data_IF_961280532734
#
_entry.id   IF_961280532734
#
_cell.length_a   1.000
_cell.length_b   1.000
_cell.length_c   1.000
_cell.angle_alpha   90.00
_cell.angle_beta   90.00
_cell.angle_gamma   90.00
#
_symmetry.space_group_name_H-M   'P 1'
#
loop_
_entity.id
_entity.type
_entity.pdbx_description
1 polymer ?
#
# COMPACT_ATOMS: atom_id res chain seq x y z
N UNK A 1 12.77 6.39 -2.66
CA UNK A 1 12.23 7.51 -1.20
C UNK A 1 10.55 7.75 -1.47
N UNK A 2 9.90 7.38 -0.27
CA UNK A 2 8.64 8.08 -0.64
C UNK A 2 7.96 9.13 -0.54
N UNK A 3 7.34 9.63 -1.23
CA UNK A 3 6.99 11.10 -0.51
C UNK A 3 6.23 11.08 0.37
N UNK A 4 5.78 12.32 1.10
CA UNK A 4 5.10 12.02 2.53
C UNK A 4 3.38 11.48 1.67
N UNK A 5 2.77 11.95 0.68
CA UNK A 5 1.43 11.27 0.29
C UNK A 5 1.67 9.59 -0.11
N UNK A 6 2.66 9.00 -0.87
CA UNK A 6 2.93 7.55 -0.96
C UNK A 6 2.87 7.08 0.17
N UNK A 7 3.90 7.82 1.65
CA UNK A 7 3.58 6.70 2.71
C UNK A 7 2.62 6.92 3.14
N UNK A 8 1.87 8.24 3.48
CA UNK A 8 0.35 8.09 3.75
C UNK A 8 -0.34 6.84 3.00
N UNK A 9 -0.07 6.49 2.01
CA UNK A 9 -1.24 5.82 1.31
C UNK A 9 -0.31 4.34 1.49
N UNK A 10 0.45 4.23 2.39
CA UNK A 10 1.48 2.74 2.18
C UNK A 10 0.54 2.68 3.76
N UNK A 11 0.90 3.79 4.57
CA UNK A 11 -0.04 3.33 6.18
C UNK A 11 -1.64 2.92 6.31
N UNK A 12 -1.88 3.89 5.07
CA UNK A 12 -3.44 3.72 4.76
C UNK A 12 -4.04 2.11 4.66
N UNK A 13 -2.91 1.36 3.51
CA UNK A 13 -3.03 0.07 2.73
C UNK A 13 -3.15 -1.10 4.08
N UNK A 14 -2.17 -0.53 5.35
CA UNK A 14 -1.34 -1.41 6.00
C UNK A 14 -2.76 -1.46 7.30
N UNK A 15 -3.55 -0.41 7.51
CA UNK A 15 -4.51 0.10 9.02
C UNK A 15 -6.05 -0.30 8.13
N UNK A 16 -6.19 0.19 6.94
CA UNK A 16 -7.68 0.76 6.37
C UNK A 16 -7.64 0.13 5.02
N UNK A 17 -7.52 -0.85 5.02
CA UNK A 17 -7.22 -1.34 2.96
C UNK A 17 -8.36 -1.39 2.16
N UNK A 18 -9.46 -1.49 2.94
CA UNK A 18 -10.49 -1.37 2.89
C UNK A 18 -11.44 0.09 2.00
N UNK A 19 -10.48 0.91 2.55
CA UNK A 19 -10.82 2.71 2.57
C UNK A 19 -9.61 3.05 1.53
N UNK A 20 -9.14 1.85 0.85
CA UNK A 20 -8.17 2.27 -0.58
C UNK A 20 -8.54 2.76 -1.54
N UNK A 21 -8.46 3.89 -2.31
CA UNK A 21 -9.17 3.99 -3.61
C UNK A 21 -7.93 3.62 -4.77
N UNK A 22 -8.01 2.66 -5.11
CA UNK A 22 -6.94 2.05 -6.90
C UNK A 22 -6.83 3.09 -7.45
N UNK A 23 -7.66 4.09 -7.68
CA UNK A 23 -7.55 5.17 -8.72
C UNK A 23 -6.25 6.25 -8.47
N UNK A 24 -6.05 6.07 -7.17
CA UNK A 24 -5.38 7.21 -6.88
C UNK A 24 -3.88 7.16 -6.69
N UNK A 25 -3.17 8.24 -7.41
CA UNK A 25 -1.90 8.10 -8.52
C UNK A 25 -0.88 7.64 -7.48
N UNK A 26 -0.84 8.04 -5.80
CA UNK A 26 -0.41 7.03 -4.88
C UNK A 26 0.10 5.27 -4.88
N UNK A 27 -1.25 5.52 -4.63
CA UNK A 27 -1.37 3.80 -4.69
C UNK A 27 -0.60 3.26 -6.14
N UNK A 28 -1.07 3.69 -7.13
CA UNK A 28 0.04 3.51 -8.34
C UNK A 28 1.47 3.47 -8.17
N UNK A 29 1.92 4.21 -7.98
CA UNK A 29 3.25 4.84 -7.63
C UNK A 29 3.52 3.17 -6.13
N UNK A 30 3.19 3.08 -5.49
CA UNK A 30 3.50 1.84 -4.57
C UNK A 30 3.27 0.74 -4.85
N UNK A 31 2.73 0.41 -6.04
CA UNK A 31 2.22 -0.86 -6.68
C UNK A 31 3.62 -1.14 -7.63
N UNK A 32 3.88 -0.25 -8.04
CA UNK A 32 4.93 0.28 -9.25
C UNK A 32 6.18 0.08 -8.51
N UNK A 33 6.82 0.67 -7.20
CA UNK A 33 7.56 0.12 -6.24
C UNK A 33 7.73 -1.45 -5.64
N UNK A 34 6.65 -2.28 -6.03
CA UNK A 34 5.97 -3.10 -5.47
C UNK A 34 6.12 -3.27 -3.79
N UNK A 35 5.63 -2.08 -3.41
CA UNK A 35 5.50 -2.26 -1.35
C UNK A 35 3.88 -2.95 -1.43
N UNK A 36 3.20 -2.67 -2.60
CA UNK A 36 1.49 -3.39 -2.19
C UNK A 36 1.60 -4.10 -3.70
N UNK A 37 0.38 -5.39 -3.55
CA UNK A 37 0.13 -6.43 -4.54
C UNK A 37 -1.17 -5.94 -4.30
N UNK A 38 -1.49 -5.59 -5.80
CA UNK A 38 -2.92 -5.18 -6.29
C UNK A 38 -3.35 -6.26 -7.35
N UNK A 39 -2.60 -7.60 -7.28
CA UNK A 39 -2.83 -8.53 -8.05
C UNK A 39 -4.81 -9.08 -7.94
N UNK A 40 -5.24 -9.43 -6.40
CA UNK A 40 -6.68 -9.73 -6.23
C UNK A 40 -7.49 -8.72 -6.71
N UNK A 41 -7.54 -7.46 -6.58
CA UNK A 41 -7.67 -6.17 -7.01
C UNK A 41 -8.35 -6.61 -8.45
N UNK A 42 -7.02 -6.47 -9.55
CA UNK A 42 -6.89 -7.02 -10.54
C UNK A 42 -8.27 -8.17 -11.32
N UNK A 43 -8.08 -8.92 -10.58
CA UNK A 43 -9.04 -9.98 -10.56
C UNK A 43 -10.17 -10.05 -10.45
N UNK A 44 -10.69 -9.45 -9.10
CA UNK A 44 -11.75 -9.15 -8.60
C UNK A 44 -12.08 -7.78 -7.86
N UNK A 45 -12.92 -6.87 -8.62
CA UNK A 45 -12.82 -5.16 -7.94
C UNK A 45 -13.91 -5.00 -7.14
N UNK A 46 -14.65 -6.10 -6.77
CA UNK A 46 -16.07 -5.61 -5.74
C UNK A 46 -15.57 -5.64 -4.59
N UNK A 47 -14.23 -7.13 -4.51
CA UNK A 47 -14.14 -7.70 -2.72
C UNK A 47 -13.12 -7.97 -2.54
N UNK A 48 -11.37 -7.71 -3.67
CA UNK A 48 -10.33 -7.87 -2.98
C UNK A 48 -9.79 -6.29 -2.08
N UNK A 49 -9.19 -6.78 -1.70
CA UNK A 49 -8.48 -5.48 -0.87
C UNK A 49 -6.79 -5.80 -1.04
N UNK A 50 -6.09 -4.29 -0.76
CA UNK A 50 -4.91 -4.17 -1.63
C UNK A 50 -3.99 -4.65 -0.41
N UNK A 51 -3.00 -5.43 -0.34
CA UNK A 51 -2.06 -5.91 0.74
C UNK A 51 -0.73 -5.52 0.25
N UNK A 52 0.42 -5.25 1.89
CA UNK A 52 1.60 -5.35 1.52
C UNK A 52 2.60 -6.27 1.12
N UNK A 53 3.12 -6.15 0.12
CA UNK A 53 4.20 -6.92 0.11
C UNK A 53 5.14 -6.97 1.06
N UNK A 54 6.01 -8.17 1.48
CA UNK A 54 6.88 -8.20 2.33
C UNK A 54 8.14 -7.26 2.77
N UNK A 55 8.44 -6.53 1.34
CA UNK A 55 8.99 -5.32 1.29
C UNK A 55 7.91 -4.08 1.67
N UNK A 56 6.97 -3.84 1.49
CA UNK A 56 6.30 -2.69 2.14
C UNK A 56 5.67 -2.83 3.32
N UNK A 57 6.17 -4.28 4.10
CA UNK A 57 5.83 -4.34 5.53
C UNK A 57 7.44 -3.98 5.95
N UNK A 58 8.13 -4.37 5.65
CA UNK A 58 9.51 -4.61 6.35
C UNK A 58 10.01 -3.12 6.39
N UNK A 59 9.23 -2.14 5.41
CA UNK A 59 9.53 -0.40 5.16
C UNK A 59 8.37 0.16 6.13
N UNK A 60 7.55 -0.18 6.76
CA UNK A 60 6.66 0.00 7.84
C UNK A 60 7.31 -0.59 9.30
N UNK A 61 7.81 -1.34 9.46
CA UNK A 61 8.63 -1.90 10.57
C UNK A 61 9.73 -0.79 11.06
N UNK A 62 10.68 -0.73 9.96
CA UNK A 62 11.32 0.41 10.55
C UNK A 62 11.34 1.91 10.78
N UNK A 63 10.10 2.30 10.39
CA UNK A 63 9.59 3.45 11.40
C UNK A 63 8.72 3.34 12.28
N UNK A 64 8.33 2.09 12.70
CA UNK A 64 7.56 1.94 13.93
C UNK A 64 8.78 1.63 14.98
N UNK A 65 9.55 1.01 14.78
CA UNK A 65 11.11 1.08 16.21
C UNK A 65 11.33 2.56 15.90
N UNK A 66 11.07 3.54 15.46
CA UNK A 66 12.15 4.71 15.41
C UNK A 66 10.86 5.33 16.48
N UNK A 67 9.80 5.25 17.00
CA UNK A 67 8.73 6.14 17.78
C UNK A 67 8.56 6.01 18.73
#
# INVERSE_FOLDING_TARGET
MLSPHEFSMLLRVARAPDSVDPSNPAFAVLVEKRLVDDTQMRMNAVAARPALTPVGQMLLARFDEAA
#
